data_IF_744894709078
#
_entry.id   IF_744894709078
#
_cell.length_a   1.000
_cell.length_b   1.000
_cell.length_c   1.000
_cell.angle_alpha   90.00
_cell.angle_beta   90.00
_cell.angle_gamma   90.00
#
_symmetry.space_group_name_H-M   'P 1'
#
loop_
_entity.id
_entity.type
_entity.pdbx_description
1 polymer ?
#
# COMPACT_ATOMS: atom_id res chain seq x y z
N UNK A 1 -0.14 6.54 -29.07
CA UNK A 1 1.78 6.17 -28.70
C UNK A 1 1.92 7.32 -28.13
N UNK A 2 1.71 7.55 -26.83
CA UNK A 2 2.27 8.50 -26.02
C UNK A 2 3.94 8.61 -26.05
N UNK A 3 4.44 9.52 -26.57
CA UNK A 3 6.03 9.84 -26.48
C UNK A 3 6.40 9.36 -25.11
N UNK A 4 6.90 8.34 -24.65
CA UNK A 4 7.80 7.72 -23.52
C UNK A 4 9.27 8.87 -23.84
N UNK A 5 9.17 10.04 -23.03
CA UNK A 5 9.94 10.95 -22.71
C UNK A 5 10.96 10.35 -22.26
N UNK A 6 12.23 10.36 -22.53
CA UNK A 6 13.00 9.47 -21.24
C UNK A 6 13.48 10.30 -20.31
N UNK A 7 13.24 9.73 -19.39
CA UNK A 7 13.75 11.07 -18.05
C UNK A 7 15.40 10.80 -17.84
N UNK A 8 15.88 11.47 -18.08
CA UNK A 8 17.34 11.54 -17.32
C UNK A 8 17.32 11.13 -16.07
N UNK A 9 18.07 10.72 -15.35
CA UNK A 9 18.50 11.03 -13.72
C UNK A 9 20.24 11.20 -14.00
N UNK A 10 19.97 11.99 -12.70
CA UNK A 10 22.00 12.47 -12.57
C UNK A 10 21.95 11.99 -11.27
N UNK A 11 21.10 12.38 -10.57
CA UNK A 11 21.49 12.14 -8.72
C UNK A 11 20.44 10.67 -8.82
N UNK A 12 21.23 9.50 -8.07
CA UNK A 12 20.47 8.42 -7.94
C UNK A 12 20.89 8.02 -6.53
N UNK A 13 19.95 8.09 -5.89
CA UNK A 13 19.87 7.32 -4.19
C UNK A 13 19.56 5.91 -4.02
N UNK A 14 20.52 5.26 -3.30
CA UNK A 14 20.28 3.81 -3.40
C UNK A 14 19.91 3.34 -1.55
N UNK A 15 18.85 2.95 -1.34
CA UNK A 15 18.58 2.32 -0.27
C UNK A 15 18.23 0.81 -0.09
N UNK A 16 19.06 0.34 0.89
CA UNK A 16 19.13 -1.01 1.05
C UNK A 16 18.30 -1.42 2.34
N UNK A 17 17.56 -2.39 2.44
CA UNK A 17 16.98 -3.32 3.76
C UNK A 17 18.32 -4.10 4.30
N UNK A 18 17.99 -3.72 5.94
CA UNK A 18 19.18 -5.02 6.50
C UNK A 18 19.51 -6.15 6.87
N UNK A 19 18.93 -7.20 5.60
CA UNK A 19 18.91 -8.52 5.31
C UNK A 19 20.49 -8.67 4.62
N UNK A 20 20.65 -9.89 4.90
CA UNK A 20 22.12 -9.92 3.89
C UNK A 20 22.36 -10.18 2.47
N UNK A 21 21.19 -10.43 2.09
CA UNK A 21 21.16 -10.41 0.47
C UNK A 21 20.80 -8.92 0.35
N UNK A 22 20.21 -7.92 0.61
CA UNK A 22 20.36 -6.38 0.14
C UNK A 22 21.27 -5.76 0.59
N UNK A 23 22.30 -5.94 1.53
CA UNK A 23 23.83 -5.65 1.95
C UNK A 23 24.40 -6.17 0.72
N UNK A 24 24.51 -6.97 0.25
CA UNK A 24 25.44 -7.90 -0.65
C UNK A 24 25.04 -7.25 -2.28
N UNK A 25 23.62 -6.69 -2.46
CA UNK A 25 23.02 -6.30 -3.82
C UNK A 25 23.81 -5.04 -3.37
N UNK A 26 23.45 -4.33 -2.51
CA UNK A 26 24.04 -2.98 -2.11
C UNK A 26 25.51 -2.46 -2.32
N UNK A 27 26.50 -3.54 -1.92
CA UNK A 27 27.94 -3.14 -1.85
C UNK A 27 27.88 -3.77 -3.59
N UNK A 28 27.33 -4.31 -4.30
CA UNK A 28 27.54 -4.31 -5.57
C UNK A 28 27.28 -3.28 -6.30
N UNK A 29 26.06 -2.82 -6.21
CA UNK A 29 25.67 -1.48 -6.69
C UNK A 29 26.67 -0.24 -6.78
N UNK A 30 27.16 -0.01 -5.01
CA UNK A 30 28.03 0.75 -5.15
C UNK A 30 29.68 0.89 -6.05
N UNK A 31 30.25 -0.79 -6.37
CA UNK A 31 31.56 -0.93 -6.47
C UNK A 31 30.93 -0.11 -8.06
N UNK A 32 30.13 -0.12 -8.96
CA UNK A 32 29.26 0.19 -10.35
C UNK A 32 29.33 1.76 -10.03
N UNK A 33 28.85 2.03 -9.40
CA UNK A 33 27.87 3.72 -9.55
C UNK A 33 28.48 4.16 -8.21
N UNK A 34 28.14 6.01 -8.05
CA UNK A 34 28.05 6.64 -7.16
C UNK A 34 26.42 7.16 -7.12
N UNK A 35 25.92 6.73 -5.55
CA UNK A 35 25.25 7.48 -5.10
C UNK A 35 25.31 8.77 -4.33
N UNK A 36 24.35 9.37 -4.45
CA UNK A 36 23.71 10.30 -3.36
C UNK A 36 23.03 10.17 -2.59
N UNK A 37 22.51 11.17 -1.27
CA UNK A 37 22.23 10.88 -0.33
C UNK A 37 20.35 11.04 -0.99
N UNK A 38 18.83 10.20 -0.19
CA UNK A 38 17.91 10.49 -0.76
C UNK A 38 17.31 12.05 -0.79
N UNK A 39 17.88 13.03 0.07
CA UNK A 39 17.16 13.93 0.01
C UNK A 39 17.61 14.95 -1.46
N UNK A 40 18.93 14.56 -1.83
CA UNK A 40 19.04 15.36 -2.95
C UNK A 40 19.03 14.68 -4.41
N UNK A 41 18.35 13.60 -4.26
CA UNK A 41 17.81 12.60 -5.29
C UNK A 41 16.79 12.89 -6.53
N UNK A 42 17.36 12.50 -7.64
CA UNK A 42 16.19 12.60 -8.58
C UNK A 42 15.32 11.06 -8.47
N UNK A 43 15.75 9.88 -7.67
CA UNK A 43 14.98 8.90 -7.61
C UNK A 43 15.83 8.18 -7.09
N UNK A 44 15.14 7.32 -6.39
CA UNK A 44 15.45 5.94 -5.03
C UNK A 44 15.61 5.33 -5.62
N UNK A 45 16.68 4.03 -5.25
CA UNK A 45 16.63 3.15 -5.77
C UNK A 45 16.34 1.82 -4.53
N UNK A 46 15.22 0.80 -4.33
CA UNK A 46 15.12 0.39 -3.39
C UNK A 46 15.52 -0.78 -3.65
N UNK A 47 16.80 -1.51 -2.57
CA UNK A 47 16.75 -3.15 -2.19
C UNK A 47 16.46 -4.05 -1.17
N UNK A 48 14.46 -4.45 -1.80
CA UNK A 48 14.66 -5.56 -0.62
C UNK A 48 13.05 -5.84 -0.89
N UNK A 49 11.98 -6.13 -0.08
CA UNK A 49 11.20 -6.73 -0.49
C UNK A 49 9.75 -5.46 -0.49
N UNK A 50 8.78 -6.09 -0.98
CA UNK A 50 7.67 -5.09 -0.65
C UNK A 50 7.44 -4.02 0.70
N UNK A 51 7.56 -4.76 2.18
CA UNK A 51 7.94 -3.83 3.18
C UNK A 51 8.95 -2.64 3.38
N UNK A 52 10.12 -2.78 2.98
CA UNK A 52 11.10 -2.19 2.36
C UNK A 52 10.64 -1.07 1.57
N UNK A 53 10.13 -1.28 0.54
CA UNK A 53 9.70 -0.70 -0.69
C UNK A 53 8.70 0.11 0.26
N UNK A 54 7.51 -0.19 0.70
CA UNK A 54 6.36 0.43 1.65
C UNK A 54 6.78 1.60 2.00
N UNK A 55 7.69 1.28 3.13
CA UNK A 55 8.42 2.17 3.95
C UNK A 55 8.87 2.58 3.02
N UNK A 56 9.81 3.15 2.29
CA UNK A 56 10.34 3.94 1.57
C UNK A 56 9.56 4.91 1.05
N UNK A 57 8.56 4.37 0.27
CA UNK A 57 7.23 5.28 -0.06
C UNK A 57 7.04 6.18 0.57
N UNK A 58 6.37 5.84 2.09
CA UNK A 58 5.78 6.57 3.23
C UNK A 58 6.77 8.11 3.56
N UNK A 59 7.85 6.88 3.77
CA UNK A 59 9.27 8.01 3.64
C UNK A 59 9.33 9.41 3.33
N UNK A 60 9.17 9.21 1.45
CA UNK A 60 9.68 10.04 0.89
C UNK A 60 8.12 10.61 -0.61
N UNK A 61 7.11 10.32 0.79
CA UNK A 61 6.01 10.70 -0.50
C UNK A 61 5.70 12.02 -0.62
N UNK A 62 6.17 12.32 0.08
CA UNK A 62 6.53 14.34 0.34
C UNK A 62 7.26 14.57 -0.67
N UNK A 63 8.05 14.29 -0.94
CA UNK A 63 9.70 14.85 -1.81
C UNK A 63 9.14 14.46 -3.25
N UNK A 64 7.66 13.63 -3.63
CA UNK A 64 7.55 13.77 -4.94
C UNK A 64 8.53 13.06 -5.74
N UNK A 65 9.26 12.02 -5.43
CA UNK A 65 10.69 11.44 -5.74
C UNK A 65 10.33 10.25 -6.27
N UNK A 66 10.47 9.86 -7.35
CA UNK A 66 10.35 8.35 -7.98
C UNK A 66 11.21 7.47 -7.50
N UNK A 67 10.50 5.96 -6.95
CA UNK A 67 11.26 5.31 -6.48
C UNK A 67 11.43 3.91 -7.11
N UNK A 68 12.52 2.84 -7.25
CA UNK A 68 12.56 2.02 -8.59
C UNK A 68 12.88 0.89 -7.29
N UNK A 69 12.10 0.30 -6.94
CA UNK A 69 11.98 -0.93 -6.51
C UNK A 69 12.79 -2.32 -7.14
N UNK A 70 13.59 -2.75 -6.24
CA UNK A 70 14.08 -3.96 -6.96
C UNK A 70 14.70 -5.46 -5.67
N UNK A 71 13.62 -5.99 -6.30
CA UNK A 71 13.79 -7.20 -5.29
C UNK A 71 14.92 -8.54 -5.17
N UNK A 72 15.00 -8.87 -4.88
CA UNK A 72 16.04 -10.22 -4.05
C UNK A 72 15.57 -11.81 -3.66
N UNK A 73 13.97 -11.33 -3.28
CA UNK A 73 13.26 -12.66 -3.27
C UNK A 73 12.32 -12.91 -4.73
N UNK A 74 11.30 -13.73 -4.16
CA UNK A 74 10.05 -13.84 -5.19
C UNK A 74 9.72 -12.26 -5.50
N UNK A 75 9.26 -11.82 -6.80
CA UNK A 75 8.73 -11.05 -7.90
C UNK A 75 7.51 -10.61 -6.98
N UNK A 76 7.63 -9.49 -6.25
CA UNK A 76 6.13 -8.93 -6.62
C UNK A 76 5.74 -8.08 -7.23
N UNK A 77 4.51 -7.61 -7.36
CA UNK A 77 3.51 -6.55 -8.58
C UNK A 77 4.48 -5.43 -8.59
N UNK A 78 5.13 -4.87 -7.83
CA UNK A 78 5.62 -3.18 -7.18
C UNK A 78 6.66 -3.35 -7.38
N UNK A 79 7.59 -4.39 -7.80
CA UNK A 79 9.11 -4.62 -7.98
C UNK A 79 9.21 -4.77 -8.97
N UNK A 80 10.82 -4.77 -9.56
CA UNK A 80 11.49 -5.48 -10.35
C UNK A 80 12.25 -6.63 -9.53
N UNK A 81 12.79 -7.22 -10.90
CA UNK A 81 13.71 -8.29 -10.78
C UNK A 81 15.34 -7.72 -10.10
N UNK A 82 16.25 -7.83 -9.00
CA UNK A 82 17.53 -7.73 -9.38
C UNK A 82 18.59 -7.93 -9.88
N UNK A 83 18.98 -6.91 -10.56
CA UNK A 83 19.83 -6.68 -11.87
C UNK A 83 21.08 -5.75 -11.06
N UNK A 84 22.12 -5.72 -11.41
CA UNK A 84 23.62 -4.40 -10.79
C UNK A 84 23.80 -4.29 -12.31
N UNK A 85 23.81 -4.76 -13.25
CA UNK A 85 23.89 -4.48 -14.97
C UNK A 85 22.99 -3.67 -14.75
N UNK A 86 23.41 -2.60 -15.85
CA UNK A 86 22.49 -1.81 -16.73
C UNK A 86 21.98 -0.85 -15.69
N UNK A 87 21.75 -0.40 -14.61
CA UNK A 87 20.82 0.46 -13.58
C UNK A 87 20.40 1.70 -14.46
N UNK A 88 21.57 2.14 -14.85
CA UNK A 88 21.03 3.96 -15.50
C UNK A 88 19.72 3.25 -16.43
N UNK A 89 20.26 2.33 -18.02
CA UNK A 89 19.58 2.11 -18.58
C UNK A 89 18.07 1.52 -18.15
N UNK A 90 18.00 1.11 -17.15
CA UNK A 90 16.83 -0.23 -16.53
C UNK A 90 15.72 1.17 -16.01
N UNK A 91 16.31 2.05 -15.28
CA UNK A 91 15.95 3.47 -14.94
C UNK A 91 15.02 4.64 -16.14
N UNK A 92 15.98 4.67 -17.01
CA UNK A 92 15.84 5.45 -18.01
C UNK A 92 14.42 4.31 -19.12
N UNK A 93 14.28 3.31 -18.50
CA UNK A 93 13.07 2.98 -19.86
C UNK A 93 12.19 2.51 -18.64
N UNK A 94 12.26 2.87 -17.46
CA UNK A 94 11.42 2.66 -16.52
C UNK A 94 9.97 3.28 -16.62
N UNK A 95 8.72 2.66 -16.62
CA UNK A 95 7.41 3.25 -16.52
C UNK A 95 6.71 3.77 -15.07
N UNK A 96 6.62 5.45 -15.13
CA UNK A 96 6.63 5.80 -13.71
C UNK A 96 5.21 5.59 -13.68
N UNK A 97 4.62 5.19 -12.77
CA UNK A 97 3.39 5.06 -11.98
C UNK A 97 3.38 5.81 -11.05
N UNK A 98 1.92 6.95 -11.14
CA UNK A 98 1.30 7.61 -9.96
C UNK A 98 0.88 6.74 -9.11
N UNK A 99 0.34 6.59 -7.76
CA UNK A 99 0.22 6.09 -6.55
C UNK A 99 -0.62 7.34 -5.72
N UNK A 100 -1.83 7.28 -5.43
CA UNK A 100 -2.83 7.81 -5.07
C UNK A 100 -2.87 7.02 -3.41
N UNK A 101 -2.42 7.71 -2.25
CA UNK A 101 -2.73 6.78 -1.11
C UNK A 101 -4.06 7.02 -0.81
N UNK A 102 -4.96 6.07 -0.20
CA UNK A 102 -6.21 6.23 1.31
C UNK A 102 -5.55 7.32 1.87
N UNK A 103 -6.72 7.92 2.66
CA UNK A 103 -6.31 9.18 3.33
C UNK A 103 -7.37 8.82 4.68
N UNK A 104 -6.87 7.70 5.97
CA UNK A 104 -7.83 7.43 7.13
C UNK A 104 -8.33 8.61 7.65
N UNK A 105 -9.09 8.80 8.12
CA UNK A 105 -9.29 9.82 9.29
C UNK A 105 -9.91 8.85 10.31
N UNK A 106 -9.73 8.87 11.46
CA UNK A 106 -10.85 7.49 12.65
C UNK A 106 -11.10 8.32 13.81
N UNK A 107 -11.89 8.07 14.20
CA UNK A 107 -12.51 9.12 15.54
C UNK A 107 -12.58 7.44 16.55
N UNK A 108 -11.55 7.67 17.87
CA UNK A 108 -11.57 6.63 18.38
C UNK A 108 -12.89 6.83 19.74
N UNK A 109 -13.23 5.16 19.98
CA UNK A 109 -14.04 5.56 21.39
C UNK A 109 -14.08 6.11 22.41
N UNK A 110 -11.85 6.53 22.51
CA UNK A 110 -12.16 7.84 23.29
C UNK A 110 -12.28 9.49 23.17
N UNK A 111 -12.83 9.29 22.13
CA UNK A 111 -12.84 10.88 21.68
C UNK A 111 -11.89 11.30 20.41
N UNK A 112 -10.86 10.65 20.65
CA UNK A 112 -9.59 11.43 19.88
C UNK A 112 -9.63 10.88 18.20
N UNK A 113 -9.25 12.09 17.80
CA UNK A 113 -9.52 11.88 15.89
C UNK A 113 -7.64 11.58 15.28
N UNK A 114 -7.46 10.91 14.59
CA UNK A 114 -6.18 10.27 14.12
C UNK A 114 -6.73 10.46 12.80
N UNK A 115 -5.57 10.91 11.82
CA UNK A 115 -5.46 10.59 10.31
C UNK A 115 -3.74 10.47 10.05
N UNK A 116 -3.95 9.41 9.16
CA UNK A 116 -2.83 8.79 8.67
C UNK A 116 -3.09 8.28 7.20
N UNK A 117 -2.54 7.98 6.23
CA UNK A 117 -1.92 7.68 4.92
C UNK A 117 -1.60 6.29 5.11
N UNK A 118 -2.44 5.29 4.16
CA UNK A 118 -2.19 4.19 3.58
C UNK A 118 -1.70 4.42 2.18
N UNK A 119 -0.58 3.44 1.42
CA UNK A 119 -0.03 3.78 0.23
C UNK A 119 -1.36 1.97 -0.11
N UNK A 120 -1.22 0.58 0.60
CA UNK A 120 -1.78 -0.04 0.44
C UNK A 120 -3.22 -0.18 0.65
N UNK A 121 -3.87 -0.51 2.09
CA UNK A 121 -4.86 -0.17 2.35
C UNK A 121 -5.02 0.06 3.90
N UNK A 122 -6.46 0.55 4.33
CA UNK A 122 -6.85 0.78 5.52
C UNK A 122 -7.63 -0.94 5.65
N UNK A 123 -7.09 -1.27 7.53
CA UNK A 123 -8.12 -2.34 7.61
C UNK A 123 -8.10 -1.88 8.72
N UNK A 124 -9.88 -2.65 9.04
CA UNK A 124 -10.29 -2.45 10.21
C UNK A 124 -10.26 -4.26 10.96
N UNK A 125 -10.53 -4.95 12.04
CA UNK A 125 -9.90 -5.68 12.53
C UNK A 125 -10.65 -5.98 14.07
N UNK A 126 -10.96 -6.81 14.14
CA UNK A 126 -11.49 -7.02 15.96
C UNK A 126 -10.57 -7.12 16.64
N UNK A 127 -10.68 -6.80 18.15
CA UNK A 127 -9.46 -6.72 19.28
C UNK A 127 -10.12 -8.43 20.13
N UNK A 128 -11.00 -8.47 19.94
CA UNK A 128 -11.84 -9.64 21.10
C UNK A 128 -12.47 -10.59 20.09
N UNK A 129 -12.65 -11.30 20.88
CA UNK A 129 -13.17 -13.18 20.77
C UNK A 129 -14.21 -12.88 19.94
N UNK A 130 -14.99 -11.66 20.31
CA UNK A 130 -16.58 -11.21 19.44
C UNK A 130 -16.48 -11.09 18.22
N UNK A 131 -17.03 -11.39 16.96
CA UNK A 131 -17.05 -10.95 15.74
C UNK A 131 -17.61 -9.02 15.63
N UNK A 132 -17.01 -8.63 15.00
CA UNK A 132 -16.86 -7.24 14.72
C UNK A 132 -18.24 -7.14 13.68
N UNK A 133 -19.04 -6.22 14.33
CA UNK A 133 -20.23 -5.18 13.38
C UNK A 133 -19.75 -4.09 13.01
N UNK A 134 -19.88 -3.83 11.79
CA UNK A 134 -19.59 -2.66 10.89
C UNK A 134 -20.74 -2.43 9.90
N UNK A 135 -20.56 -1.58 10.31
CA UNK A 135 -21.92 -0.57 9.07
C UNK A 135 -21.27 0.05 8.02
N UNK A 136 -21.60 0.08 7.27
CA UNK A 136 -21.03 0.85 5.63
C UNK A 136 -21.41 1.31 5.00
N UNK A 137 -20.90 2.73 4.94
CA UNK A 137 -21.56 3.46 3.99
C UNK A 137 -20.69 3.63 3.01
N UNK A 138 -20.96 4.19 1.22
CA UNK A 138 -20.38 4.76 0.37
C UNK A 138 -20.65 5.91 0.09
N UNK A 139 -19.62 7.05 -0.03
CA UNK A 139 -20.53 8.57 -0.64
C UNK A 139 -21.68 8.59 0.23
N UNK A 140 -21.99 8.35 1.44
CA UNK A 140 -23.02 9.05 2.47
C UNK A 140 -24.06 8.36 2.48
N UNK A 141 -24.28 7.11 1.60
CA UNK A 141 -25.21 6.63 1.50
C UNK A 141 -24.98 4.90 2.32
N UNK A 142 -25.30 4.52 3.33
CA UNK A 142 -25.79 3.06 3.69
C UNK A 142 -25.94 1.88 2.78
N UNK A 143 -24.59 1.11 2.56
CA UNK A 143 -24.62 0.44 1.63
C UNK A 143 -25.14 -1.05 2.40
N UNK A 144 -24.18 -1.24 3.54
CA UNK A 144 -24.09 -2.67 4.39
C UNK A 144 -24.92 -2.01 5.98
N UNK A 145 -26.01 -2.51 6.27
CA UNK A 145 -26.59 -1.91 7.44
C UNK A 145 -25.46 -2.66 8.52
N UNK A 146 -25.16 -3.88 8.75
CA UNK A 146 -24.58 -4.72 9.34
C UNK A 146 -23.88 -5.75 8.40
N UNK A 147 -22.10 -5.60 8.99
CA UNK A 147 -21.46 -7.01 8.41
C UNK A 147 -21.16 -7.61 9.73
N UNK A 148 -21.26 -8.31 9.86
CA UNK A 148 -20.48 -10.01 10.62
C UNK A 148 -19.51 -10.08 10.49
N UNK A 149 -18.63 -10.04 10.86
CA UNK A 149 -16.76 -10.08 10.24
C UNK A 149 -15.66 -10.34 11.31
N UNK A 150 -14.92 -10.45 10.91
CA UNK A 150 -13.70 -10.74 11.61
C UNK A 150 -13.19 -9.09 11.32
N UNK A 151 -13.25 -8.56 10.57
CA UNK A 151 -12.61 -7.23 9.74
C UNK A 151 -12.85 -6.97 8.25
N UNK A 152 -12.90 -5.95 7.71
CA UNK A 152 -13.11 -5.00 6.77
C UNK A 152 -12.06 -4.36 6.00
N UNK A 153 -11.67 -4.09 5.04
CA UNK A 153 -10.67 -3.47 4.48
C UNK A 153 -11.06 -2.26 3.04
N UNK A 154 -10.22 -1.44 3.25
CA UNK A 154 -10.44 -0.84 2.14
C UNK A 154 -9.15 -0.82 1.19
N UNK A 155 -8.46 -1.42 -0.14
CA UNK A 155 -7.34 -1.36 -0.56
C UNK A 155 -7.19 -0.71 -1.91
N UNK A 156 -6.03 0.13 -2.11
CA UNK A 156 -5.68 0.93 -3.19
C UNK A 156 -5.75 -0.77 -4.41
N UNK A 157 -5.02 -0.02 -6.19
CA UNK A 157 -4.71 -0.87 -6.56
C UNK A 157 -3.12 -1.68 -6.36
N UNK A 158 -2.59 -0.61 -5.72
CA UNK A 158 -0.77 -1.33 -5.15
C UNK A 158 -1.27 -2.27 -4.34
N UNK A 159 -2.29 -1.78 -3.22
CA UNK A 159 -2.00 -2.49 -2.29
C UNK A 159 -3.14 -4.01 -2.30
N UNK A 160 -3.76 -3.92 -3.92
CA UNK A 160 -4.70 -5.37 -3.92
C UNK A 160 -4.10 -6.64 -4.22
N UNK A 161 -2.68 -6.57 -4.05
CA UNK A 161 -1.87 -7.89 -3.92
C UNK A 161 -1.12 -8.23 -2.82
N UNK A 162 -1.56 -7.25 -1.45
CA UNK A 162 -1.28 -7.59 -0.25
C UNK A 162 -2.08 -7.71 0.50
N UNK A 163 -2.65 -7.25 1.43
CA UNK A 163 -3.50 -8.15 2.63
C UNK A 163 -4.88 -8.34 1.95
N UNK A 164 -5.37 -7.51 1.13
CA UNK A 164 -6.37 -7.78 0.14
C UNK A 164 -6.29 -9.03 -1.08
N UNK A 165 -5.56 -9.67 -0.94
CA UNK A 165 -5.39 -10.91 -1.70
C UNK A 165 -5.30 -11.78 -0.86
N UNK A 166 -4.55 -11.74 0.15
CA UNK A 166 -4.91 -12.86 1.19
C UNK A 166 -6.50 -13.16 2.35
N UNK A 167 -6.88 -11.61 2.21
CA UNK A 167 -8.36 -11.95 2.20
C UNK A 167 -9.25 -12.19 1.15
N UNK A 168 -9.04 -12.44 0.13
CA UNK A 168 -9.62 -12.88 -1.16
C UNK A 168 -9.90 -11.99 -2.25
N UNK A 169 -9.46 -10.46 -1.72
CA UNK A 169 -9.81 -9.80 -3.04
C UNK A 169 -9.47 -10.02 -4.08
N UNK A 170 -9.95 -9.23 -4.73
CA UNK A 170 -9.70 -9.08 -6.65
C UNK A 170 -8.06 -8.07 -6.36
N UNK A 171 -7.43 -8.72 -7.74
CA UNK A 171 -6.31 -7.94 -7.68
C UNK A 171 -6.84 -7.13 -8.97
N UNK A 172 -6.36 -5.72 -8.81
CA UNK A 172 -6.60 -4.56 -9.30
C UNK A 172 -5.25 -3.91 -10.25
N UNK A 173 -5.33 -4.09 -11.40
CA UNK A 173 -3.81 -3.54 -12.19
C UNK A 173 -3.41 -2.35 -11.64
N UNK A 174 -2.72 -1.77 -11.64
CA UNK A 174 -1.72 -0.61 -11.65
C UNK A 174 -2.28 0.40 -12.32
N UNK A 175 -2.87 1.43 -12.15
CA UNK A 175 -3.54 2.63 -13.41
C UNK A 175 -4.64 2.41 -13.64
N UNK A 176 -5.06 1.15 -12.66
CA UNK A 176 -7.22 1.18 -12.76
C UNK A 176 -7.46 2.41 -11.42
N UNK A 177 -8.46 3.01 -11.88
CA UNK A 177 -9.37 4.34 -10.66
C UNK A 177 -10.36 3.45 -9.91
N UNK A 178 -9.63 2.16 -9.49
CA UNK A 178 -10.68 1.12 -8.45
C UNK A 178 -9.86 1.54 -7.20
N UNK A 179 -10.40 1.10 -5.75
CA UNK A 179 -10.75 0.53 -4.76
C UNK A 179 -11.57 -0.72 -4.92
N UNK A 180 -10.51 -1.43 -3.78
CA UNK A 180 -11.37 -2.80 -3.25
C UNK A 180 -11.69 -2.93 -1.98
N UNK A 181 -13.12 -2.99 -1.43
CA UNK A 181 -13.96 -2.88 -0.21
C UNK A 181 -13.86 -4.73 -0.23
N UNK A 182 -12.86 -5.04 0.45
CA UNK A 182 -12.80 -6.36 0.76
C UNK A 182 -13.02 -6.68 2.47
N UNK A 183 -14.36 -7.92 2.79
CA UNK A 183 -14.48 -8.28 4.19
C UNK A 183 -13.51 -9.16 4.52
N UNK A 184 -13.16 -9.70 5.83
CA UNK A 184 -12.09 -10.42 6.34
C UNK A 184 -13.09 -11.33 7.27
N UNK A 185 -13.25 -12.79 6.32
CA UNK A 185 -14.14 -13.69 7.07
C UNK A 185 -15.48 -13.32 7.53
N UNK A 186 -15.81 -12.90 6.41
CA UNK A 186 -17.65 -12.14 6.77
C UNK A 186 -18.41 -13.63 6.97
N UNK A 187 -19.25 -13.85 8.47
CA UNK A 187 -20.01 -14.22 8.99
C UNK A 187 -21.72 -14.21 8.36
N UNK A 188 -21.85 -12.78 8.36
CA UNK A 188 -23.17 -12.48 7.95
C UNK A 188 -22.64 -11.44 7.16
N UNK A 189 -23.65 -10.43 5.86
CA UNK A 189 -24.38 -11.69 5.17
C UNK A 189 -23.43 -12.75 4.68
N UNK A 190 -23.91 -13.98 4.41
CA UNK A 190 -23.07 -15.11 3.77
C UNK A 190 -22.47 -14.95 2.47
N UNK A 191 -21.21 -15.19 2.22
CA UNK A 191 -20.35 -15.17 1.11
C UNK A 191 -20.61 -14.01 0.34
N UNK A 192 -20.61 -12.23 1.17
CA UNK A 192 -20.39 -11.86 0.73
C UNK A 192 -19.08 -11.47 0.24
N UNK A 193 -18.65 -10.88 -0.43
CA UNK A 193 -16.93 -11.18 -1.12
C UNK A 193 -16.52 -9.25 -0.96
N UNK A 194 -17.31 -8.60 -1.09
CA UNK A 194 -17.14 -7.05 -1.11
C UNK A 194 -17.54 -6.21 -2.12
N UNK A 195 -16.71 -5.67 -2.55
CA UNK A 195 -17.56 -4.48 -3.90
C UNK A 195 -15.94 -4.16 -4.56
N UNK A 196 -15.87 -3.60 -5.79
CA UNK A 196 -15.14 -2.37 -6.57
C UNK A 196 -15.43 -1.16 -6.35
N UNK A 197 -15.23 -0.18 -5.82
CA UNK A 197 -15.32 0.91 -5.94
C UNK A 197 -14.61 2.02 -6.82
N UNK A 198 -15.35 2.89 -7.32
CA UNK A 198 -14.28 4.35 -8.00
C UNK A 198 -13.29 4.75 -6.71
N UNK A 199 -12.36 4.73 -7.42
CA UNK A 199 -11.07 5.88 -6.76
C UNK A 199 -11.21 6.71 -5.67
N UNK A 200 -12.23 7.47 -6.25
CA UNK A 200 -12.52 9.22 -5.69
C UNK A 200 -13.78 8.66 -4.30
N UNK A 201 -14.44 7.32 -3.83
CA UNK A 201 -15.23 7.06 -3.37
C UNK A 201 -14.78 7.38 -2.01
N UNK A 202 -15.75 8.04 -0.64
CA UNK A 202 -16.02 7.83 0.40
C UNK A 202 -16.25 6.87 1.11
N UNK A 203 -15.33 6.19 1.86
CA UNK A 203 -15.67 4.59 2.56
C UNK A 203 -15.62 5.25 4.18
N UNK A 204 -17.03 5.28 4.65
CA UNK A 204 -16.87 4.68 6.32
C UNK A 204 -17.20 3.89 6.74
N UNK A 205 -17.05 3.97 8.25
CA UNK A 205 -17.28 2.35 9.20
C UNK A 205 -18.30 3.04 10.16
N UNK A 206 -18.78 3.06 10.58
CA UNK A 206 -19.08 2.65 12.03
C UNK A 206 -19.49 1.55 12.80
N UNK A 207 -18.68 1.37 13.78
CA UNK A 207 -18.67 -0.33 14.42
C UNK A 207 -19.67 -0.10 15.31
N UNK A 208 -20.44 -0.51 15.29
CA UNK A 208 -21.31 -1.34 15.89
C UNK A 208 -21.29 -2.09 17.12
N UNK A 209 -22.14 -1.64 18.67
CA UNK A 209 -21.90 -2.59 20.00
C UNK A 209 -20.33 -1.99 20.23
N UNK A 210 -19.55 -1.23 19.96
CA UNK A 210 -18.55 -0.67 20.25
C UNK A 210 -17.68 -0.82 21.47
N UNK A 211 -18.52 -0.80 22.72
CA UNK A 211 -18.21 -1.11 24.10
C UNK A 211 -17.78 -3.24 24.30
N UNK A 212 -18.61 -3.72 23.09
CA UNK A 212 -18.17 -5.20 23.53
C UNK A 212 -17.46 -5.83 22.09
N UNK A 213 -17.38 -4.98 21.72
CA UNK A 213 -17.03 -5.34 20.04
C UNK A 213 -16.25 -4.51 19.14
N UNK A 214 -14.76 -4.57 20.18
CA UNK A 214 -13.66 -3.22 19.81
C UNK A 214 -12.81 -3.64 18.75
N UNK A 215 -12.78 -2.77 17.44
CA UNK A 215 -12.12 -2.94 16.41
C UNK A 215 -10.67 -1.91 16.18
N UNK A 216 -9.79 -2.38 16.02
CA UNK A 216 -9.17 -1.20 15.62
C UNK A 216 -8.85 -0.94 13.93
N UNK A 217 -8.13 0.31 13.75
CA UNK A 217 -7.88 0.97 12.24
C UNK A 217 -6.61 0.75 11.87
N UNK A 218 -6.33 -0.01 11.05
CA UNK A 218 -4.06 0.11 10.60
C UNK A 218 -5.09 0.83 9.42
N UNK A 219 -3.75 1.92 9.22
CA UNK A 219 -3.48 2.65 7.95
C UNK A 219 -2.04 1.77 7.37
N UNK A 220 -2.06 1.17 6.29
CA UNK A 220 -0.77 0.41 6.26
C UNK A 220 0.00 -0.31 7.71
N UNK A 221 1.01 0.18 8.03
CA UNK A 221 1.70 -0.22 9.50
C UNK A 221 1.71 0.74 10.89
N UNK A 222 0.15 1.75 10.80
CA UNK A 222 -0.13 2.89 11.41
C UNK A 222 -1.20 2.52 12.10
N UNK A 223 -1.44 2.39 13.08
CA UNK A 223 -2.92 1.70 14.26
C UNK A 223 -3.02 2.81 15.31
#
# INVERSE_FOLDING_TARGET
>A
RAEVSSRKFENIALMADTHAPARKAEARLRDQHDFVEPDSADVIVTLGGDGFMLSTMHAYMDQNIPIFGMNLGSVGFLMNEFSADNLISRLEAAEEIKLNPLMMNAKTSAGDHITALAINEVSLLRELRYASKIKIFVDGVVRLEELICDGVMISTAAGSTAYNLSAYGPIIPLGAELLALTPISAFRPRRWRGALLPQNSVVAFEILDHDYRSVSAVADFTE
#
